data_IF_718044432347
#
_entry.id   IF_718044432347
#
_cell.length_a   1.000
_cell.length_b   1.000
_cell.length_c   1.000
_cell.angle_alpha   90.00
_cell.angle_beta   90.00
_cell.angle_gamma   90.00
#
_symmetry.space_group_name_H-M   'P 1'
#
loop_
_entity.id
_entity.type
_entity.pdbx_description
1 polymer ?
#
# COMPACT_ATOMS: atom_id res chain seq x y z
N UNK A 1 -5.66 -22.97 -9.46
CA UNK A 1 -5.47 -21.87 -10.06
C UNK A 1 -6.45 -20.90 -10.50
N UNK A 2 -7.64 -20.83 -9.99
CA UNK A 2 -8.90 -20.12 -10.46
C UNK A 2 -8.72 -18.67 -9.49
N UNK A 3 -7.67 -18.96 -7.63
CA UNK A 3 -8.40 -18.26 -6.68
C UNK A 3 -6.91 -17.26 -6.85
N UNK A 4 -6.17 -17.49 -6.61
CA UNK A 4 -4.88 -16.95 -7.48
C UNK A 4 -5.35 -15.66 -8.57
N UNK A 5 -5.75 -16.19 -9.83
CA UNK A 5 -6.11 -15.36 -10.75
C UNK A 5 -7.23 -14.17 -10.69
N UNK A 6 -8.22 -14.55 -9.50
CA UNK A 6 -8.84 -13.65 -8.95
C UNK A 6 -8.29 -12.28 -8.27
N UNK A 7 -6.77 -13.53 -7.28
CA UNK A 7 -6.37 -12.12 -6.70
C UNK A 7 -5.62 -10.81 -7.49
N UNK A 8 -4.93 -11.78 -8.15
CA UNK A 8 -4.38 -10.64 -9.50
C UNK A 8 -5.32 -9.70 -9.92
N UNK A 9 -6.29 -10.53 -10.54
CA UNK A 9 -7.36 -9.50 -11.45
C UNK A 9 -7.60 -8.39 -10.60
N UNK A 10 -8.34 -8.58 -9.06
CA UNK A 10 -8.41 -7.97 -8.31
C UNK A 10 -7.30 -6.71 -7.90
N UNK A 11 -6.44 -7.37 -7.68
CA UNK A 11 -5.72 -6.12 -7.32
C UNK A 11 -5.07 -5.14 -8.49
N UNK A 12 -4.56 -5.96 -9.85
CA UNK A 12 -4.49 -4.66 -10.78
C UNK A 12 -5.50 -4.09 -11.28
N UNK A 13 -6.96 -4.73 -10.70
CA UNK A 13 -7.97 -3.59 -11.76
C UNK A 13 -8.49 -2.65 -10.32
N UNK A 14 -8.26 -2.25 -8.96
CA UNK A 14 -8.15 -1.86 -7.78
C UNK A 14 -6.76 -0.52 -7.99
N UNK A 15 -5.61 -1.21 -8.45
CA UNK A 15 -4.59 -0.56 -8.71
C UNK A 15 -4.96 0.63 -9.99
N UNK A 16 -5.24 0.21 -11.12
CA UNK A 16 -5.58 0.81 -11.50
C UNK A 16 -6.08 2.01 -11.88
N UNK A 17 -7.24 1.90 -11.70
CA UNK A 17 -8.12 2.75 -10.83
C UNK A 17 -7.80 3.93 -9.57
N UNK A 18 -6.83 3.34 -8.67
CA UNK A 18 -6.30 4.37 -7.98
C UNK A 18 -5.38 5.10 -8.46
N UNK A 19 -4.49 4.79 -9.47
CA UNK A 19 -3.78 5.38 -10.09
C UNK A 19 -4.05 6.53 -10.79
N UNK A 20 -5.47 6.00 -12.02
CA UNK A 20 -5.80 7.16 -12.51
C UNK A 20 -6.86 8.07 -12.33
N UNK A 21 -7.19 7.88 -11.07
CA UNK A 21 -8.14 8.64 -10.14
C UNK A 21 -7.71 10.31 -10.14
N UNK A 22 -7.79 11.16 -10.40
CA UNK A 22 -7.45 12.47 -10.61
C UNK A 22 -8.18 13.64 -9.98
N UNK A 23 -10.24 13.13 -10.13
CA UNK A 23 -11.18 14.04 -10.19
C UNK A 23 -11.45 13.43 -8.64
N UNK A 24 -12.03 14.63 -7.21
CA UNK A 24 -13.19 14.64 -6.25
C UNK A 24 -14.54 14.31 -7.00
N UNK A 25 -14.98 12.94 -6.87
CA UNK A 25 -16.17 12.10 -6.91
C UNK A 25 -17.10 11.75 -5.85
N UNK A 26 -16.48 11.41 -4.80
CA UNK A 26 -16.85 10.63 -3.21
C UNK A 26 -16.68 9.60 -3.24
N UNK A 27 -15.72 8.99 -3.91
CA UNK A 27 -15.50 7.52 -4.37
C UNK A 27 -14.03 7.52 -3.73
N UNK A 28 -13.10 8.05 -3.23
CA UNK A 28 -12.10 8.15 -2.81
C UNK A 28 -11.83 7.10 -1.74
N UNK A 29 -12.14 7.28 -0.53
CA UNK A 29 -12.58 6.31 0.38
C UNK A 29 -12.84 4.99 -0.25
N UNK A 30 -13.48 4.30 -0.91
CA UNK A 30 -14.02 3.07 -1.55
C UNK A 30 -12.97 2.90 -2.31
N UNK A 31 -12.26 3.60 -3.10
CA UNK A 31 -11.07 3.21 -3.73
C UNK A 31 -9.97 2.91 -3.14
N UNK A 32 -9.80 3.71 -2.52
CA UNK A 32 -8.28 3.48 -1.58
C UNK A 32 -8.41 2.14 -0.59
N UNK A 33 -9.92 2.02 0.34
CA UNK A 33 -9.79 0.51 0.70
C UNK A 33 -10.05 -0.53 -0.02
N UNK A 34 -10.59 -0.13 -1.56
CA UNK A 34 -10.37 -1.77 -2.28
C UNK A 34 -9.04 -1.61 -2.77
N UNK A 35 -8.25 -0.67 -2.82
CA UNK A 35 -7.11 -0.81 -3.55
C UNK A 35 -6.14 -1.47 -2.18
N UNK A 36 -6.18 -1.13 -1.13
CA UNK A 36 -5.45 -1.56 -0.28
C UNK A 36 -6.17 -3.65 0.16
N UNK A 37 -6.81 -3.46 0.43
CA UNK A 37 -7.78 -4.87 0.40
C UNK A 37 -7.42 -5.44 -0.38
N UNK A 38 -7.27 -5.65 -1.71
CA UNK A 38 -6.87 -6.30 -3.13
C UNK A 38 -5.14 -6.63 -2.72
N UNK A 39 -4.17 -5.23 -2.44
CA UNK A 39 -3.13 -5.46 -2.05
C UNK A 39 -2.50 -6.48 -0.99
N UNK A 40 -3.42 -5.98 0.05
CA UNK A 40 -3.23 -7.38 1.07
C UNK A 40 -3.57 -8.82 1.20
N UNK A 41 -4.50 -8.55 0.68
CA UNK A 41 -5.37 -9.89 0.51
C UNK A 41 -4.23 -10.64 -0.97
N UNK A 42 -3.83 -9.64 -1.94
CA UNK A 42 -2.45 -10.56 -2.56
C UNK A 42 -1.53 -10.71 -2.29
N UNK A 43 -0.67 -10.56 -0.94
CA UNK A 43 0.56 -9.81 -0.41
C UNK A 43 0.36 -11.11 0.13
N UNK A 44 -0.62 -11.73 1.31
CA UNK A 44 -1.23 -12.47 2.36
C UNK A 44 -1.10 -14.02 1.48
N UNK A 45 -1.39 -13.70 0.67
CA UNK A 45 -1.37 -15.26 -0.29
C UNK A 45 0.14 -15.56 -0.67
N UNK A 46 0.92 -14.79 -0.45
CA UNK A 46 2.66 -14.92 -0.43
C UNK A 46 3.29 -15.29 0.45
N UNK A 47 2.46 -15.41 2.21
CA UNK A 47 3.37 -15.26 3.33
C UNK A 47 3.17 -17.02 3.59
N UNK A 48 4.60 -16.86 4.58
CA UNK A 48 5.07 -17.69 4.86
C UNK A 48 4.50 -19.49 5.20
N UNK A 49 3.45 -19.11 5.55
CA UNK A 49 2.15 -19.93 6.16
C UNK A 49 1.67 -20.40 4.82
N UNK A 50 1.88 -19.91 3.69
CA UNK A 50 0.94 -20.66 2.97
C UNK A 50 1.59 -21.69 1.65
N UNK A 51 0.87 -22.27 1.11
CA UNK A 51 1.85 -23.24 0.58
C UNK A 51 2.68 -22.45 -1.03
N UNK A 52 2.39 -21.42 -1.23
CA UNK A 52 2.51 -20.73 -1.76
C UNK A 52 3.41 -19.82 -1.86
N UNK A 53 4.17 -19.59 -0.82
CA UNK A 53 5.13 -18.70 0.13
C UNK A 53 6.29 -18.22 -0.73
N UNK A 54 6.06 -16.78 -0.70
CA UNK A 54 7.66 -16.25 -1.25
C UNK A 54 7.05 -14.89 -0.69
N UNK A 55 8.38 -14.67 -0.06
CA UNK A 55 8.78 -13.35 0.72
C UNK A 55 9.02 -12.22 0.06
N UNK A 56 9.08 -12.45 -1.49
CA UNK A 56 10.07 -11.25 -2.37
C UNK A 56 8.65 -10.42 -3.23
N UNK A 57 7.46 -11.46 -3.33
CA UNK A 57 6.67 -11.15 -3.80
C UNK A 57 5.38 -10.61 -2.98
N UNK A 58 5.39 -11.00 -1.67
CA UNK A 58 4.86 -10.20 0.00
C UNK A 58 4.91 -9.00 -0.09
N UNK A 59 6.50 -8.91 -0.21
CA UNK A 59 7.26 -7.88 0.23
C UNK A 59 7.15 -6.49 -0.81
N UNK A 60 7.13 -7.32 -2.52
CA UNK A 60 6.54 -6.40 -3.38
C UNK A 60 5.21 -5.09 -3.05
N UNK A 61 3.98 -6.40 -3.14
CA UNK A 61 3.04 -6.02 -3.30
C UNK A 61 2.83 -5.19 -1.99
N UNK A 62 3.89 -5.40 -1.03
CA UNK A 62 3.08 -5.01 0.15
C UNK A 62 4.10 -2.60 0.08
N UNK A 63 5.44 -3.22 -0.21
CA UNK A 63 6.18 -2.01 -0.90
C UNK A 63 5.34 -1.01 -2.18
N UNK A 64 4.78 -1.47 -2.43
CA UNK A 64 3.88 -1.06 -3.84
C UNK A 64 2.88 -0.03 -3.22
N UNK A 65 2.16 -0.64 -2.44
CA UNK A 65 0.87 -0.31 -2.01
C UNK A 65 1.33 1.42 -1.32
N UNK A 66 2.47 0.84 -0.38
CA UNK A 66 2.84 1.73 0.52
C UNK A 66 3.18 2.74 -0.02
N UNK A 67 4.08 2.81 -1.23
CA UNK A 67 4.77 3.50 -1.88
C UNK A 67 3.76 4.48 -2.86
N UNK A 68 2.54 3.63 -3.37
CA UNK A 68 1.63 4.08 -4.24
C UNK A 68 0.70 5.06 -3.54
N UNK A 69 0.24 5.34 -2.22
CA UNK A 69 -0.23 5.53 -0.90
C UNK A 69 0.50 7.36 -0.82
N UNK A 70 1.77 6.80 -0.75
CA UNK A 70 3.33 7.68 0.29
C UNK A 70 2.84 8.79 -1.31
N UNK A 71 3.47 8.59 -2.21
CA UNK A 71 3.41 9.32 -3.72
C UNK A 71 2.35 10.19 -4.20
N UNK A 72 0.78 9.39 -3.95
CA UNK A 72 -0.19 10.74 -3.83
C UNK A 72 -0.85 11.35 -2.40
N UNK A 73 -0.15 10.76 -1.97
CA UNK A 73 -0.18 11.96 -0.66
C UNK A 73 0.70 13.46 -0.70
N UNK A 74 2.07 13.01 -1.67
CA UNK A 74 2.88 13.86 -2.18
C UNK A 74 2.47 14.75 -3.28
N UNK A 75 1.42 14.34 -4.14
CA UNK A 75 1.51 15.18 -5.53
C UNK A 75 -0.11 15.87 -5.31
N UNK A 76 0.60 16.97 -5.41
CA UNK A 76 -0.09 18.46 -5.86
C UNK A 76 -1.19 18.04 -6.38
N UNK A 77 -0.96 17.30 -7.44
CA UNK A 77 -1.95 17.08 -8.49
C UNK A 77 -3.14 16.46 -8.63
N UNK A 78 -3.09 15.45 -7.29
CA UNK A 78 -4.18 14.80 -6.58
C UNK A 78 -5.29 15.49 -5.95
N UNK A 79 -6.33 15.20 -6.07
CA UNK A 79 -7.53 16.17 -5.61
C UNK A 79 -7.03 15.91 -3.77
N UNK A 80 -7.18 16.99 -2.90
CA UNK A 80 -7.02 16.73 -1.92
C UNK A 80 -7.69 15.94 -0.82
N UNK A 81 -9.05 15.12 -0.92
CA UNK A 81 -9.62 14.06 -0.11
C UNK A 81 -8.91 13.16 -0.41
N UNK A 82 -8.83 12.63 -1.71
CA UNK A 82 -7.73 11.48 -1.72
C UNK A 82 -5.79 11.64 -1.30
N UNK A 83 -5.53 12.76 -1.25
CA UNK A 83 -4.09 12.37 -0.48
C UNK A 83 -4.71 12.44 0.87
N UNK A 84 -5.87 13.21 1.67
CA UNK A 84 -6.01 12.80 2.96
C UNK A 84 -6.51 11.69 3.26
N UNK A 85 -7.23 10.99 2.20
CA UNK A 85 -7.74 9.86 2.80
C UNK A 85 -6.76 8.84 2.67
N UNK A 86 -5.67 8.76 1.83
CA UNK A 86 -4.06 8.04 1.34
C UNK A 86 -3.37 8.16 2.78
N UNK A 87 -2.85 9.60 3.03
CA UNK A 87 -2.66 9.88 4.48
C UNK A 87 -3.29 8.94 5.58
N UNK A 88 -4.74 9.07 5.69
CA UNK A 88 -5.24 8.64 7.30
C UNK A 88 -5.56 6.84 6.84
N UNK A 89 -5.11 6.19 5.67
CA UNK A 89 -5.34 4.71 5.59
C UNK A 89 -3.65 4.20 5.39
N UNK A 90 -2.44 5.10 5.50
CA UNK A 90 -0.71 4.68 5.26
C UNK A 90 -0.68 3.84 6.50
N UNK A 91 -1.82 3.90 7.46
CA UNK A 91 -0.78 3.02 8.74
C UNK A 91 -1.00 1.35 8.11
N UNK A 92 -1.85 0.96 7.64
CA UNK A 92 -2.48 -0.39 7.22
C UNK A 92 -1.34 -1.18 6.73
N UNK A 93 -0.72 -0.44 5.26
CA UNK A 93 0.49 -1.20 4.85
C UNK A 93 1.76 -0.82 5.59
N UNK A 94 1.80 -0.05 6.82
CA UNK A 94 2.96 0.34 6.91
C UNK A 94 2.93 -0.79 8.40
N UNK A 95 1.82 -0.76 9.31
CA UNK A 95 1.37 -2.19 10.08
C UNK A 95 2.09 -3.65 9.41
N UNK A 96 1.61 -3.88 8.34
CA UNK A 96 1.83 -5.32 7.23
C UNK A 96 3.20 -5.26 7.45
N UNK A 97 4.18 -4.31 6.78
CA UNK A 97 5.95 -4.37 6.28
C UNK A 97 6.41 -4.07 7.37
N UNK A 98 5.78 -3.64 8.66
CA UNK A 98 6.61 -3.79 10.14
C UNK A 98 6.35 -5.40 10.42
N UNK A 99 5.49 -5.99 10.37
CA UNK A 99 5.33 -7.54 10.20
C UNK A 99 6.13 -8.59 9.84
N UNK A 100 6.09 -7.98 8.63
CA UNK A 100 7.05 -8.55 7.74
C UNK A 100 8.68 -8.25 7.36
N UNK A 101 9.21 -7.50 7.84
CA UNK A 101 10.16 -6.69 8.42
C UNK A 101 10.95 -7.22 9.50
N UNK A 102 10.21 -7.19 10.66
CA UNK A 102 10.56 -8.09 12.00
C UNK A 102 11.13 -9.48 12.16
N UNK A 103 11.45 -10.06 11.09
CA UNK A 103 12.31 -11.54 11.18
C UNK A 103 13.49 -11.71 10.89
N UNK A 104 14.27 -10.23 10.66
CA UNK A 104 15.66 -10.00 11.34
C UNK A 104 16.15 -8.29 11.50
N UNK A 105 16.97 -8.27 11.81
CA UNK A 105 18.19 -6.77 12.26
C UNK A 105 17.90 -6.01 11.11
N UNK A 106 18.29 -6.66 9.87
CA UNK A 106 18.53 -5.82 8.57
C UNK A 106 16.95 -5.72 7.95
N UNK A 107 16.14 -6.47 8.12
CA UNK A 107 14.75 -5.91 7.89
C UNK A 107 14.09 -4.84 8.83
N UNK A 108 14.25 -4.98 10.01
CA UNK A 108 14.35 -3.77 10.73
C UNK A 108 14.89 -2.47 10.63
N UNK A 109 15.83 -2.44 9.80
CA UNK A 109 16.53 -1.68 9.31
C UNK A 109 15.44 -0.66 8.09
N UNK A 110 15.13 -1.58 7.70
CA UNK A 110 14.32 -1.31 5.98
C UNK A 110 13.27 -1.13 6.39
N UNK A 111 12.19 -1.31 7.97
CA UNK A 111 11.32 -0.30 8.18
C UNK A 111 11.62 0.79 8.56
N UNK A 112 12.79 1.18 9.13
CA UNK A 112 12.51 2.04 9.59
C UNK A 112 13.13 3.53 8.76
N UNK A 113 13.50 2.82 7.57
CA UNK A 113 13.67 3.57 6.28
C UNK A 113 12.37 4.37 5.83
N UNK A 114 11.21 3.40 5.82
CA UNK A 114 9.59 3.41 5.15
C UNK A 114 8.91 4.44 6.36
N UNK A 115 9.33 4.45 7.67
CA UNK A 115 8.49 5.25 8.16
C UNK A 115 9.28 6.62 8.39
N UNK A 116 11.02 6.86 8.19
CA UNK A 116 11.63 8.37 8.17
C UNK A 116 10.47 8.67 6.68
N UNK A 117 10.61 8.03 5.18
CA UNK A 117 9.35 8.70 4.70
C UNK A 117 8.44 9.36 4.47
N UNK A 118 7.89 8.39 5.59
CA UNK A 118 6.18 8.43 5.94
C UNK A 118 6.42 10.23 6.58
N UNK A 119 7.64 10.76 7.88
CA UNK A 119 7.62 11.32 8.33
C UNK A 119 7.77 12.34 7.61
N UNK A 120 8.80 12.38 6.68
CA UNK A 120 9.49 13.48 5.47
C UNK A 120 8.26 14.27 5.27
N UNK A 121 7.37 12.98 4.57
CA UNK A 121 5.97 14.02 3.55
C UNK A 121 4.86 14.27 5.11
N UNK A 122 5.02 13.78 6.58
CA UNK A 122 4.15 14.51 7.29
C UNK A 122 4.64 15.99 7.59
N UNK A 123 6.07 16.11 7.62
CA UNK A 123 6.20 17.17 7.57
C UNK A 123 6.09 17.98 6.96
N UNK A 124 6.23 17.69 5.39
CA UNK A 124 5.99 18.57 4.16
C UNK A 124 4.90 18.92 4.11
N UNK A 125 3.69 18.36 4.92
CA UNK A 125 2.42 18.68 4.97
C UNK A 125 2.00 19.68 5.50
N UNK A 126 2.85 19.48 7.07
CA UNK A 126 1.96 20.15 7.89
C UNK A 126 2.87 21.81 8.48
N UNK A 127 2.31 22.49 7.05
CA UNK A 127 2.97 24.06 6.49
C UNK A 127 2.19 24.52 5.64
#
# INVERSE_FOLDING_TARGET
MTETTFLYQSFYKAEDLFLIHQYENGLEHDLVANYIQSSLSLATWYRKESDFANPLLEELFLRRLFYNLLNTVNDVTKCPILRRVCLNQIHEPLIALKHYYNQSRTGHKYFLLLQKDLKEIQYLNDL
#
